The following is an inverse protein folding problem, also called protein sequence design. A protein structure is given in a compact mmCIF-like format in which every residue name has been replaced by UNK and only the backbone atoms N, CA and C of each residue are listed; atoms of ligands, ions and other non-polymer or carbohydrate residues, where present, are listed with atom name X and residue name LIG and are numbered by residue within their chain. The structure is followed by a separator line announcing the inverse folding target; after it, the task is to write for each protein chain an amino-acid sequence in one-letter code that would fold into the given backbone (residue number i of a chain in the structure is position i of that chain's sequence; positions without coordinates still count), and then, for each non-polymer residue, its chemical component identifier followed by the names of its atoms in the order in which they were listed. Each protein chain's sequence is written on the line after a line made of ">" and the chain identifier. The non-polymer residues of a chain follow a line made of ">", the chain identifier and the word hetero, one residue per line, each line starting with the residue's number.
data_IF_534996704064
#
_entry.id   IF_534996704064
#
_cell.length_a   1.000
_cell.length_b   1.000
_cell.length_c   1.000
_cell.angle_alpha   90.00
_cell.angle_beta   90.00
_cell.angle_gamma   90.00
#
_symmetry.space_group_name_H-M   'P 1'
#
loop_
_entity.id
_entity.type
_entity.pdbx_description
1 polymer ?
#
# COMPACT_ATOMS: atom_id res chain seq x y z
N UNK A 1 22.69 -16.15 11.10
CA UNK A 1 21.94 -15.74 10.31
C UNK A 1 21.06 -14.72 11.01
N UNK A 2 21.26 -13.16 10.14
CA UNK A 2 20.27 -12.30 10.12
C UNK A 2 19.33 -12.35 9.59
N UNK A 3 18.05 -12.10 9.60
CA UNK A 3 16.99 -11.78 8.71
C UNK A 3 16.49 -10.35 8.98
N UNK A 4 16.12 -9.43 7.88
CA UNK A 4 15.53 -7.94 8.47
C UNK A 4 14.27 -8.44 7.67
N UNK A 5 13.04 -8.12 8.52
CA UNK A 5 11.42 -7.97 8.00
C UNK A 5 11.11 -6.51 8.18
N UNK A 6 10.52 -5.94 7.26
CA UNK A 6 10.53 -4.29 7.08
C UNK A 6 8.61 -4.66 6.96
N UNK A 7 8.30 -3.47 7.45
CA UNK A 7 6.71 -3.49 7.16
C UNK A 7 5.89 -2.54 7.17
N UNK A 8 5.43 -1.89 6.25
CA UNK A 8 4.39 -0.99 6.62
C UNK A 8 2.89 -1.31 6.53
N UNK A 9 2.01 -0.37 7.20
CA UNK A 9 0.34 -0.80 7.44
C UNK A 9 0.09 0.82 7.54
N UNK A 10 -1.44 0.90 7.42
CA UNK A 10 -2.28 1.74 7.36
C UNK A 10 -1.83 3.09 6.67
N UNK A 11 -1.18 2.62 5.39
CA UNK A 11 -0.56 3.77 4.63
C UNK A 11 -2.00 4.82 4.15
N UNK A 12 -3.37 4.09 3.60
CA UNK A 12 -4.46 5.16 3.64
C UNK A 12 -4.24 5.84 2.43
N UNK A 13 -3.78 5.53 1.52
CA UNK A 13 -3.65 6.42 0.54
C UNK A 13 -2.89 8.02 0.33
N UNK A 14 -2.02 7.73 2.18
CA UNK A 14 -1.51 9.23 2.01
C UNK A 14 -0.17 9.24 1.19
N UNK A 15 0.13 9.66 -0.19
CA UNK A 15 1.44 9.50 -1.16
C UNK A 15 2.42 10.55 -0.27
N UNK A 16 2.12 11.73 -0.27
CA UNK A 16 2.82 13.18 -0.31
C UNK A 16 2.48 13.09 1.30
N UNK A 17 4.07 13.45 2.01
CA UNK A 17 3.93 13.96 3.39
C UNK A 17 3.09 15.38 3.78
N UNK A 18 1.27 15.56 3.49
CA UNK A 18 0.50 16.72 3.71
C UNK A 18 -0.37 15.74 4.05
N UNK A 19 -1.61 16.56 4.71
CA UNK A 19 -3.14 15.79 5.35
C UNK A 19 -4.15 16.79 4.03
N UNK A 20 -3.63 17.61 2.71
CA UNK A 20 -4.51 18.13 1.82
C UNK A 20 -5.68 18.81 2.26
N UNK A 21 -5.20 18.76 3.81
CA UNK A 21 -6.49 20.38 5.15
C UNK A 21 -5.71 21.36 4.88
N UNK A 22 -4.78 21.18 5.24
CA UNK A 22 -3.57 21.85 5.40
C UNK A 22 -2.45 22.44 4.96
N UNK A 23 -1.89 23.72 5.00
CA UNK A 23 -1.04 23.93 3.64
C UNK A 23 0.53 23.73 4.41
N UNK A 24 0.46 22.75 5.16
CA UNK A 24 1.93 21.97 5.67
C UNK A 24 2.25 20.99 4.93
N UNK A 25 3.64 21.14 4.12
CA UNK A 25 3.92 20.14 3.88
C UNK A 25 5.22 19.49 4.89
N UNK A 26 5.99 18.73 4.73
CA UNK A 26 6.85 17.07 5.49
C UNK A 26 5.86 16.72 6.52
N UNK A 27 4.71 16.82 6.82
CA UNK A 27 4.07 15.82 7.79
C UNK A 27 4.69 14.38 8.20
N UNK A 28 4.93 14.06 9.49
CA UNK A 28 5.72 12.61 9.61
C UNK A 28 5.26 11.11 9.26
N UNK A 29 4.35 11.72 8.17
CA UNK A 29 3.60 10.41 7.25
C UNK A 29 3.74 10.49 5.70
N UNK A 30 3.04 9.61 4.86
CA UNK A 30 3.31 9.63 3.82
C UNK A 30 4.21 8.17 3.33
N UNK A 31 3.20 7.65 1.92
CA UNK A 31 4.26 6.74 0.98
C UNK A 31 6.00 6.78 0.89
N UNK A 32 5.99 8.66 0.46
CA UNK A 32 7.03 9.03 -0.22
C UNK A 32 8.14 8.94 0.96
N UNK A 33 7.89 8.70 2.42
CA UNK A 33 8.32 9.07 3.96
C UNK A 33 9.04 7.73 3.94
N UNK A 34 7.77 6.60 3.76
CA UNK A 34 8.44 4.92 4.11
C UNK A 34 9.37 4.33 2.65
N UNK A 35 8.68 4.74 1.39
CA UNK A 35 9.64 4.50 0.98
C UNK A 35 10.91 4.83 0.91
N UNK A 36 11.32 6.43 1.28
CA UNK A 36 13.04 6.64 1.60
C UNK A 36 13.76 5.49 2.93
N UNK A 37 12.70 5.62 3.91
CA UNK A 37 13.21 5.09 5.21
C UNK A 37 13.60 3.22 4.81
N UNK A 38 12.77 2.88 3.94
CA UNK A 38 12.76 1.37 3.45
C UNK A 38 14.01 1.11 3.06
N UNK A 39 14.38 2.33 1.41
CA UNK A 39 15.32 1.67 0.96
C UNK A 39 16.39 1.80 1.81
N UNK A 40 16.50 2.91 2.84
CA UNK A 40 17.96 3.08 3.79
C UNK A 40 17.90 1.56 4.82
N UNK A 41 16.80 1.35 5.25
CA UNK A 41 17.00 0.26 6.11
C UNK A 41 17.41 -1.11 5.00
N UNK A 42 16.65 -1.10 3.79
CA UNK A 42 17.37 -2.11 3.31
C UNK A 42 18.62 -2.28 2.81
N UNK A 43 19.20 -0.95 2.44
CA UNK A 43 20.84 -0.80 1.94
C UNK A 43 21.80 -1.47 3.21
N UNK A 44 21.15 -1.08 4.28
CA UNK A 44 22.21 -1.38 5.65
C UNK A 44 22.04 -2.78 6.27
N UNK A 45 21.16 -3.61 5.30
CA UNK A 45 20.96 -4.97 6.06
C UNK A 45 22.29 -5.72 5.35
N UNK A 46 22.59 -6.19 6.59
CA UNK A 46 24.00 -7.64 6.20
C UNK A 46 23.54 -8.61 6.06
N UNK A 47 22.42 -9.23 5.81
CA UNK A 47 21.83 -9.75 5.08
C UNK A 47 20.22 -9.90 4.68
N UNK A 48 19.62 -11.15 4.30
CA UNK A 48 18.13 -10.93 3.24
C UNK A 48 17.07 -10.30 4.44
N UNK A 49 16.68 -9.59 3.32
CA UNK A 49 15.23 -8.81 3.42
C UNK A 49 13.78 -8.99 3.01
N UNK A 50 12.79 -8.82 4.33
CA UNK A 50 11.70 -9.52 3.56
C UNK A 50 10.80 -8.14 4.62
N UNK A 51 10.02 -7.59 2.68
CA UNK A 51 9.27 -6.11 2.90
C UNK A 51 7.76 -6.91 2.78
N UNK A 52 7.31 -6.55 3.74
CA UNK A 52 5.51 -6.58 3.68
C UNK A 52 4.66 -5.32 3.49
N UNK A 53 3.81 -5.34 2.87
CA UNK A 53 2.71 -4.12 2.71
C UNK A 53 1.51 -4.56 3.52
N UNK A 54 1.09 -4.39 4.93
CA UNK A 54 0.07 -4.91 5.59
C UNK A 54 -0.90 -4.56 5.58
N UNK A 55 -1.98 -4.01 4.44
CA UNK A 55 -2.81 -3.50 4.20
C UNK A 55 -3.20 -2.17 4.59
N UNK A 56 -4.80 -2.06 4.19
CA UNK A 56 -5.09 -0.56 4.18
C UNK A 56 -4.23 0.74 3.66
N UNK A 57 -4.09 0.38 2.37
CA UNK A 57 -3.49 0.97 1.56
C UNK A 57 -4.89 1.84 0.63
N UNK A 58 -5.59 1.38 -0.04
CA UNK A 58 -6.07 1.88 -1.14
C UNK A 58 -7.11 2.71 -0.86
N UNK A 59 -7.49 3.39 0.65
CA UNK A 59 -8.63 3.68 0.95
C UNK A 59 -8.24 4.58 2.28
N UNK A 60 -8.65 6.02 2.49
CA UNK A 60 -8.53 7.05 3.62
C UNK A 60 -7.98 8.45 2.91
N UNK A 61 -7.18 8.40 2.25
CA UNK A 61 -6.65 10.22 1.60
C UNK A 61 -8.03 10.16 0.87
N UNK A 62 -7.96 12.26 0.57
CA UNK A 62 -8.58 12.82 -0.25
C UNK A 62 -8.09 12.33 -2.19
N UNK A 63 -6.85 11.95 -1.85
CA UNK A 63 -6.21 11.72 -2.99
C UNK A 63 -6.60 10.06 -3.86
N UNK A 64 -7.05 9.51 -2.31
CA UNK A 64 -7.23 7.96 -2.74
C UNK A 64 -9.12 7.87 -2.84
N UNK A 65 -9.70 8.65 -2.69
CA UNK A 65 -10.93 9.27 -2.59
C UNK A 65 -10.79 9.37 -4.59
N UNK A 66 -10.41 10.40 -4.35
CA UNK A 66 -10.56 11.26 -5.61
C UNK A 66 -10.43 10.06 -7.19
N UNK A 67 -9.04 9.47 -6.93
CA UNK A 67 -8.68 8.78 -7.66
C UNK A 67 -10.10 7.34 -8.15
N UNK A 68 -10.65 7.20 -7.21
CA UNK A 68 -11.81 6.20 -7.11
C UNK A 68 -12.64 6.68 -7.94
N UNK A 69 -13.42 7.36 -7.32
CA UNK A 69 -14.67 8.41 -8.18
C UNK A 69 -14.32 9.19 -9.59
N UNK A 70 -13.18 9.64 -9.73
CA UNK A 70 -12.58 9.81 -11.17
C UNK A 70 -13.32 9.20 -12.73
N UNK A 71 -14.15 9.79 -13.47
CA UNK A 71 -14.60 8.72 -14.33
C UNK A 71 -13.68 8.15 -15.24
N UNK A 72 -12.24 8.81 -15.42
CA UNK A 72 -11.37 7.65 -15.55
C UNK A 72 -10.85 7.20 -14.82
N UNK A 73 -11.37 6.70 -13.49
CA UNK A 73 -10.41 5.81 -12.55
C UNK A 73 -9.46 4.85 -12.77
N UNK A 74 -8.75 4.81 -12.62
CA UNK A 74 -7.42 3.55 -12.68
C UNK A 74 -7.20 3.14 -11.69
N UNK A 75 -7.50 2.22 -10.51
CA UNK A 75 -6.41 1.67 -9.66
C UNK A 75 -5.05 1.74 -10.13
N UNK A 76 -4.65 1.51 -11.45
CA UNK A 76 -3.36 1.77 -11.75
C UNK A 76 -2.69 3.05 -11.44
N UNK A 77 -3.59 4.22 -11.00
CA UNK A 77 -2.54 5.19 -10.60
C UNK A 77 -1.93 4.98 -8.83
N UNK A 78 -2.81 4.65 -8.16
CA UNK A 78 -2.62 3.79 -7.15
C UNK A 78 -1.91 2.95 -7.04
N UNK A 79 -1.96 1.69 -7.71
CA UNK A 79 -0.84 0.67 -7.47
C UNK A 79 0.32 0.79 -7.86
N UNK A 80 0.58 1.45 -8.89
CA UNK A 80 1.66 2.02 -9.33
C UNK A 80 2.79 2.59 -8.56
N UNK A 81 2.51 3.07 -7.25
CA UNK A 81 3.18 3.74 -6.23
C UNK A 81 3.35 2.66 -5.64
N UNK A 82 2.64 1.56 -5.02
CA UNK A 82 3.17 0.39 -4.27
C UNK A 82 3.91 -0.71 -4.94
N UNK A 83 3.40 -1.36 -5.95
CA UNK A 83 4.31 -1.44 -6.82
C UNK A 83 5.99 -1.23 -7.00
N UNK A 84 5.92 0.35 -7.12
CA UNK A 84 7.20 0.71 -6.77
C UNK A 84 8.35 0.92 -5.61
N UNK A 85 7.43 0.46 -4.39
CA UNK A 85 7.83 -0.02 -3.40
C UNK A 85 8.56 -0.87 -2.61
N UNK A 86 8.53 -2.09 -4.15
CA UNK A 86 8.84 -3.58 -4.07
C UNK A 86 9.21 -4.57 -2.98
N UNK A 87 7.73 -4.21 -2.32
CA UNK A 87 7.22 -5.23 -1.87
C UNK A 87 7.10 -7.23 -1.96
N UNK A 88 7.65 -8.06 -1.01
CA UNK A 88 7.86 -9.15 -1.57
C UNK A 88 6.34 -9.66 -1.11
N UNK A 89 5.47 -9.20 -0.54
CA UNK A 89 4.18 -9.40 -0.40
C UNK A 89 3.15 -8.46 0.15
N UNK A 90 1.92 -8.75 -0.63
CA UNK A 90 1.11 -7.45 0.50
C UNK A 90 -0.32 -8.26 0.83
N UNK A 91 -0.84 -8.04 2.28
CA UNK A 91 -1.66 -8.23 2.96
C UNK A 91 -3.35 -7.63 2.28
N UNK A 92 -4.28 -7.96 3.05
CA UNK A 92 -5.56 -7.37 2.76
C UNK A 92 -5.52 -6.98 3.86
N UNK A 93 -6.22 -5.73 4.34
CA UNK A 93 -6.93 -5.09 5.47
C UNK A 93 -8.54 -4.69 5.25
N UNK A 94 -9.45 -4.29 5.94
CA UNK A 94 -10.55 -4.40 5.99
C UNK A 94 -10.94 -3.02 5.55
N UNK A 95 -10.17 -2.03 5.06
CA UNK A 95 -10.37 -0.79 4.12
C UNK A 95 -10.17 -1.35 2.88
N UNK A 96 -9.62 -2.31 2.48
CA UNK A 96 -9.22 -2.31 1.00
C UNK A 96 -10.78 -3.17 0.47
N UNK A 97 -11.68 -3.81 1.37
CA UNK A 97 -12.79 -4.28 1.09
C UNK A 97 -14.47 -2.84 0.69
N UNK A 98 -13.94 -1.66 1.39
CA UNK A 98 -14.61 -0.43 1.37
C UNK A 98 -14.95 0.17 0.01
N UNK A 99 -14.51 -0.12 -1.23
CA UNK A 99 -15.03 0.15 -2.42
C UNK A 99 -15.65 -0.84 -3.22
N UNK A 100 -15.51 -2.01 -2.87
CA UNK A 100 -16.38 -3.10 -2.98
C UNK A 100 -15.64 -3.94 -3.32
N UNK A 101 -16.17 -5.37 -4.48
CA UNK A 101 -15.11 -6.47 -4.11
C UNK A 101 -14.76 -6.47 -6.02
N UNK A 102 -15.13 -5.48 -6.83
CA UNK A 102 -14.44 -5.69 -8.20
C UNK A 102 -13.90 -4.49 -8.25
N UNK A 103 -13.66 -3.19 -7.35
CA UNK A 103 -12.57 -2.23 -7.34
C UNK A 103 -11.35 -3.07 -6.53
N UNK A 104 -11.45 -4.27 -5.57
CA UNK A 104 -10.73 -4.74 -4.63
C UNK A 104 -9.84 -6.02 -5.93
N UNK A 105 -10.54 -6.64 -6.85
CA UNK A 105 -9.85 -8.02 -8.09
C UNK A 105 -9.15 -7.15 -8.53
N UNK A 106 -9.86 -5.64 -9.67
CA UNK A 106 -8.72 -5.07 -10.56
C UNK A 106 -7.46 -4.18 -9.47
N UNK A 107 -7.94 -4.04 -8.15
CA UNK A 107 -6.50 -3.90 -7.74
C UNK A 107 -5.54 -4.99 -7.40
N UNK A 108 -5.76 -5.71 -6.82
CA UNK A 108 -5.11 -7.57 -6.82
C UNK A 108 -4.42 -7.83 -8.01
N UNK A 109 -5.58 -7.45 -9.18
CA UNK A 109 -4.80 -7.97 -10.67
C UNK A 109 -3.47 -6.75 -10.91
N UNK A 110 -3.86 -5.71 -10.85
CA UNK A 110 -2.73 -4.60 -10.79
C UNK A 110 -1.21 -4.94 -10.03
N UNK A 111 -0.92 -5.66 -8.73
CA UNK A 111 -0.16 -5.39 -7.94
C UNK A 111 1.00 -6.47 -8.59
N UNK A 112 2.17 -6.01 -8.39
CA UNK A 112 3.22 -6.90 -8.81
C UNK A 112 3.41 -8.22 -8.04
N UNK A 113 3.37 -7.87 -6.59
CA UNK A 113 3.91 -9.01 -5.08
C UNK A 113 2.27 -9.83 -5.19
N UNK A 114 2.13 -11.04 -4.88
CA UNK A 114 1.53 -11.51 -4.40
C UNK A 114 0.66 -11.10 -3.26
N UNK A 115 -0.70 -11.15 -2.96
CA UNK A 115 -1.62 -10.81 -2.08
C UNK A 115 -2.01 -11.71 -1.50
N UNK A 116 -1.51 -12.23 -0.08
CA UNK A 116 -2.10 -13.12 0.78
C UNK A 116 -3.29 -12.49 1.48
N UNK A 117 -4.14 -13.49 1.61
CA UNK A 117 -5.39 -13.67 2.82
C UNK A 117 -5.77 -14.83 3.33
N UNK A 118 -4.66 -15.62 4.09
CA UNK A 118 -5.35 -16.75 4.81
C UNK A 118 -6.17 -17.32 5.43
N UNK A 119 -7.08 -15.98 5.90
CA UNK A 119 -8.02 -15.92 6.74
C UNK A 119 -9.89 -15.30 6.08
N UNK A 120 -9.12 -15.10 4.68
CA UNK A 120 -10.58 -14.73 3.64
C UNK A 120 -10.42 -16.20 2.56
N UNK A 121 -12.15 -16.80 3.11
CA UNK A 121 -12.15 -17.96 2.17
C UNK A 121 -13.49 -17.66 1.37
N UNK A 122 -13.45 -17.86 -0.13
CA UNK A 122 -14.24 -18.06 -0.35
C UNK A 122 -15.95 -18.80 -0.24
N UNK A 123 -16.73 -18.70 -1.07
CA UNK A 123 -17.66 -19.90 -0.28
C UNK A 123 -17.98 -21.13 -0.80
N UNK A 124 -16.58 -21.71 -1.22
CA UNK A 124 -16.83 -23.35 -1.57
C UNK A 124 -15.33 -23.56 -0.77
N UNK A 125 -14.79 -22.67 0.19
CA UNK A 125 -13.40 -22.79 0.91
C UNK A 125 -12.47 -22.35 0.10
#
# INVERSE_FOLDING_TARGET
>A
MQIKILATSDMHGYIMPTSYSEKKMDLPFGTAKAATMLKKLRASAKGPVFQIENGDFIQGSPLSYYVRKAETHSVAAITKIINQMNYDVSILGNHEFNYGLDYLKETIASYQQPVLAANILGKDG
#
